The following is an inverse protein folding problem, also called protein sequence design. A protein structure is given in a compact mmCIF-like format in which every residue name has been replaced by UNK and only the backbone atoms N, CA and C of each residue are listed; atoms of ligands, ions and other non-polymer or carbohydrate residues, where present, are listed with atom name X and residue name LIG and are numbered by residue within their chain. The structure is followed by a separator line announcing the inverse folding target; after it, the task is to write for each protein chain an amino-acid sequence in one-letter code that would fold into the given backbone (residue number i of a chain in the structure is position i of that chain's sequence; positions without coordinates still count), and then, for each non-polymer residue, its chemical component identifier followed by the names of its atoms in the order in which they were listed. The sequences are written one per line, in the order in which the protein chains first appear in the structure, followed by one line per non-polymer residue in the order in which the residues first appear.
data_IF_118271374696
#
_entry.id   IF_118271374696
#
_cell.length_a   1.000
_cell.length_b   1.000
_cell.length_c   1.000
_cell.angle_alpha   90.00
_cell.angle_beta   90.00
_cell.angle_gamma   90.00
#
_symmetry.space_group_name_H-M   'P 1'
#
loop_
_entity.id
_entity.type
_entity.pdbx_description
1 polymer ?
#
# COMPACT_ATOMS: atom_id res chain seq x y z
N UNK A 1 -20.74 -2.08 2.88
CA UNK A 1 -20.54 -1.06 4.06
C UNK A 1 -19.31 -1.25 4.93
N UNK A 2 -18.31 -0.02 4.80
CA UNK A 2 -17.22 0.11 5.83
C UNK A 2 -17.70 0.39 6.90
N UNK A 3 -17.05 0.27 8.20
CA UNK A 3 -17.24 1.47 9.54
C UNK A 3 -16.71 2.88 9.04
N UNK A 4 -17.43 3.92 9.66
CA UNK A 4 -17.48 5.06 9.70
C UNK A 4 -15.81 4.94 9.80
N UNK A 5 -15.24 6.66 9.78
CA UNK A 5 -13.63 6.91 9.66
C UNK A 5 -13.30 6.99 11.10
N UNK A 6 -14.19 7.32 11.49
CA UNK A 6 -14.27 7.38 13.46
C UNK A 6 -14.12 6.83 14.14
N UNK A 7 -14.58 5.35 13.61
CA UNK A 7 -14.64 3.93 14.38
C UNK A 7 -13.27 3.26 13.96
N UNK A 8 -12.95 3.79 12.72
CA UNK A 8 -11.70 3.32 12.65
C UNK A 8 -10.29 4.14 13.66
N UNK A 9 -10.72 5.23 13.78
CA UNK A 9 -9.64 5.96 14.63
C UNK A 9 -9.90 5.48 15.92
N UNK A 10 -10.61 5.42 16.60
CA UNK A 10 -11.31 5.09 18.51
C UNK A 10 -10.77 3.58 17.75
N UNK A 11 -10.92 2.54 17.11
CA UNK A 11 -10.06 1.27 17.12
C UNK A 11 -8.50 1.42 17.32
N UNK A 12 -7.87 2.23 16.21
CA UNK A 12 -6.82 2.44 16.25
C UNK A 12 -6.19 3.20 17.81
N UNK A 13 -6.84 4.06 18.22
CA UNK A 13 -6.47 4.98 19.38
C UNK A 13 -6.10 3.33 20.63
N UNK A 14 -7.06 2.44 20.60
CA UNK A 14 -7.27 1.33 21.69
C UNK A 14 -6.15 0.79 21.34
N UNK A 15 -5.36 0.50 20.08
CA UNK A 15 -4.21 -0.62 19.56
C UNK A 15 -3.07 0.18 20.14
N UNK A 16 -3.32 1.61 19.66
CA UNK A 16 -1.86 2.20 19.09
C UNK A 16 -2.13 3.46 20.13
N UNK A 17 -1.75 3.68 21.70
CA UNK A 17 -1.92 3.81 22.82
C UNK A 17 -0.57 5.21 22.65
N UNK A 18 0.08 4.78 21.59
CA UNK A 18 1.16 6.38 21.59
C UNK A 18 1.76 5.94 19.82
N UNK A 19 1.97 7.13 19.29
CA UNK A 19 2.33 7.73 18.02
C UNK A 19 3.76 6.57 17.39
N UNK A 20 3.75 5.80 16.33
CA UNK A 20 4.35 4.73 16.27
C UNK A 20 5.59 5.61 14.74
N UNK A 21 6.90 5.28 15.05
CA UNK A 21 7.92 6.06 14.05
C UNK A 21 7.55 5.59 12.70
N UNK A 22 7.49 6.64 11.80
CA UNK A 22 7.07 6.73 9.83
C UNK A 22 8.08 7.16 9.72
N UNK A 23 8.82 6.86 8.91
CA UNK A 23 9.89 7.41 8.19
C UNK A 23 11.00 6.95 7.07
N UNK A 24 10.95 7.46 6.26
CA UNK A 24 11.53 6.61 5.06
C UNK A 24 13.13 6.25 5.61
N UNK A 25 13.63 4.89 4.84
CA UNK A 25 14.72 4.23 5.35
C UNK A 25 15.65 5.15 3.41
N UNK A 26 16.93 4.68 4.16
CA UNK A 26 18.15 5.27 3.38
C UNK A 26 17.66 4.04 1.98
N UNK A 27 17.70 2.68 2.61
CA UNK A 27 17.70 1.68 1.40
C UNK A 27 16.22 2.05 0.55
N UNK A 28 15.27 2.93 0.50
CA UNK A 28 14.61 3.65 -0.22
C UNK A 28 13.00 2.86 0.13
N UNK A 29 12.87 2.58 1.54
CA UNK A 29 11.67 1.62 1.93
C UNK A 29 10.95 2.85 3.14
N UNK A 30 9.59 2.76 3.15
CA UNK A 30 8.96 3.61 4.46
C UNK A 30 8.89 2.63 5.48
N UNK A 31 9.68 2.75 6.63
CA UNK A 31 9.36 2.18 7.98
C UNK A 31 8.00 2.68 8.42
N UNK A 32 7.43 1.69 8.56
CA UNK A 32 5.82 1.69 9.29
C UNK A 32 6.00 0.84 10.32
N UNK A 33 6.28 1.64 11.83
CA UNK A 33 5.95 0.97 12.97
C UNK A 33 4.54 0.59 13.33
N UNK A 34 3.31 0.73 13.11
CA UNK A 34 2.01 0.31 12.48
C UNK A 34 1.86 -0.88 12.49
N UNK A 35 2.40 -1.21 11.05
CA UNK A 35 2.30 -2.86 10.29
C UNK A 35 2.60 -3.77 11.53
N UNK A 36 3.38 -4.05 12.15
CA UNK A 36 3.17 -5.25 12.93
C UNK A 36 2.29 -5.46 13.97
N UNK A 37 1.65 -4.77 14.81
CA UNK A 37 0.53 -4.51 15.00
C UNK A 37 -1.24 -4.72 14.11
N UNK A 38 -1.09 -3.63 13.51
CA UNK A 38 -2.50 -3.54 12.39
C UNK A 38 -2.36 -4.56 11.68
N UNK A 39 -1.64 -5.48 11.53
CA UNK A 39 -1.55 -6.42 10.45
C UNK A 39 -2.22 -6.04 8.85
N UNK A 40 -2.39 -4.70 8.71
CA UNK A 40 -3.40 -4.04 7.49
C UNK A 40 -3.11 -4.48 6.60
N UNK A 41 -1.64 -4.59 6.23
CA UNK A 41 -0.71 -4.72 4.89
C UNK A 41 -0.53 -6.58 4.96
N UNK A 42 -0.74 -6.99 5.81
CA UNK A 42 0.05 -8.15 6.19
C UNK A 42 -0.41 -9.37 7.25
N UNK A 43 -1.49 -9.26 7.87
CA UNK A 43 -2.76 -9.93 8.13
C UNK A 43 -3.15 -10.71 7.81
N UNK A 44 -3.89 -11.66 8.90
CA UNK A 44 -4.82 -12.48 7.74
C UNK A 44 -5.94 -11.26 7.53
N UNK A 45 -6.34 -11.18 6.24
CA UNK A 45 -7.56 -10.27 5.63
C UNK A 45 -8.95 -11.44 5.79
N UNK A 46 -9.66 -10.46 6.50
CA UNK A 46 -11.21 -11.18 6.53
C UNK A 46 -11.79 -11.02 5.19
N UNK A 47 -11.26 -10.53 4.45
CA UNK A 47 -11.67 -9.89 2.95
C UNK A 47 -11.01 -10.98 1.91
N UNK A 48 -11.75 -11.56 0.65
CA UNK A 48 -11.30 -12.50 -0.09
C UNK A 48 -10.98 -10.89 -1.37
N UNK A 49 -10.82 -9.31 -0.83
CA UNK A 49 -10.56 -8.75 -1.51
C UNK A 49 -9.39 -8.60 -1.41
N UNK A 50 -8.34 -8.43 -2.73
CA UNK A 50 -7.18 -7.97 -2.38
C UNK A 50 -6.83 -6.88 -1.87
N UNK A 51 -5.78 -6.90 -0.80
CA UNK A 51 -4.74 -5.44 -1.08
C UNK A 51 -3.99 -5.07 -2.36
N UNK A 52 -4.65 -4.64 -3.28
CA UNK A 52 -4.09 -4.47 -4.54
C UNK A 52 -2.30 -3.90 -4.48
N UNK A 53 -1.60 -4.83 -5.18
CA UNK A 53 -0.80 -3.55 -5.12
C UNK A 53 0.53 -4.93 -5.75
N UNK A 54 0.31 -4.86 -6.74
CA UNK A 54 1.20 -5.93 -8.37
C UNK A 54 3.02 -5.98 -7.62
N UNK A 55 3.88 -6.92 -8.10
CA UNK A 55 4.84 -7.54 -7.62
C UNK A 55 5.37 -6.58 -8.95
N UNK A 56 6.81 -6.03 -8.48
CA UNK A 56 7.27 -6.08 -9.69
C UNK A 56 8.34 -7.33 -10.50
N UNK A 57 8.47 -6.94 -12.52
CA UNK A 57 8.97 -8.15 -12.93
C UNK A 57 9.94 -8.98 -11.74
N UNK A 58 10.92 -8.57 -11.71
CA UNK A 58 12.02 -9.46 -10.93
C UNK A 58 11.27 -10.34 -9.50
N UNK A 59 9.97 -9.86 -8.87
CA UNK A 59 9.66 -10.16 -7.96
C UNK A 59 8.48 -11.45 -8.21
N UNK A 60 8.17 -11.65 -9.25
CA UNK A 60 7.23 -12.76 -10.07
C UNK A 60 8.36 -13.87 -10.31
N UNK A 61 7.78 -15.17 -10.35
CA UNK A 61 8.23 -15.89 -10.96
C UNK A 61 7.78 -17.26 -12.03
N UNK A 62 8.80 -17.42 -13.04
CA UNK A 62 8.01 -17.99 -13.79
C UNK A 62 6.83 -18.98 -13.74
N UNK A 63 6.10 -19.29 -14.29
CA UNK A 63 4.75 -20.22 -14.36
C UNK A 63 3.85 -19.63 -13.34
N UNK A 64 3.79 -19.59 -12.44
CA UNK A 64 3.24 -18.88 -11.32
C UNK A 64 2.41 -17.08 -11.48
N UNK A 65 2.36 -16.56 -12.82
CA UNK A 65 2.03 -15.19 -12.73
C UNK A 65 0.28 -15.23 -12.27
N UNK A 66 -0.23 -16.05 -11.88
CA UNK A 66 -1.51 -16.28 -11.01
C UNK A 66 -1.79 -16.15 -9.48
N UNK A 67 -0.91 -16.71 -9.32
CA UNK A 67 -0.49 -17.58 -7.64
C UNK A 67 1.18 -17.78 -7.01
N UNK A 68 0.98 -16.51 -6.92
CA UNK A 68 2.45 -16.30 -6.55
C UNK A 68 3.00 -16.96 -4.83
N UNK A 69 3.40 -18.13 -4.89
CA UNK A 69 3.70 -18.45 -3.96
C UNK A 69 3.84 -18.47 -2.26
N UNK A 70 3.20 -19.76 -1.21
CA UNK A 70 3.45 -19.85 -0.38
C UNK A 70 5.29 -19.94 -0.49
N UNK A 71 6.12 -18.89 0.17
CA UNK A 71 7.19 -19.43 1.02
C UNK A 71 7.68 -20.16 2.00
N UNK A 72 6.68 -20.43 2.72
CA UNK A 72 6.47 -21.47 3.34
C UNK A 72 4.98 -21.16 3.75
N UNK A 73 4.13 -22.35 4.43
CA UNK A 73 2.58 -22.15 4.50
C UNK A 73 2.42 -21.90 6.12
N UNK A 74 2.80 -20.97 7.31
CA UNK A 74 3.48 -20.56 7.71
C UNK A 74 3.34 -18.85 7.91
N UNK A 75 3.77 -18.47 7.01
CA UNK A 75 4.29 -17.12 6.80
C UNK A 75 3.46 -15.87 5.64
N UNK A 76 3.20 -16.20 4.67
CA UNK A 76 2.26 -15.49 3.67
C UNK A 76 2.37 -16.17 2.30
N UNK A 77 1.66 -15.61 1.77
CA UNK A 77 1.02 -16.08 0.55
C UNK A 77 0.96 -14.87 -0.52
N UNK A 78 1.44 -14.45 -1.40
CA UNK A 78 1.05 -13.59 -2.53
C UNK A 78 0.58 -14.24 -3.39
N UNK A 79 -1.15 -13.56 -4.20
CA UNK A 79 -1.37 -13.75 -5.47
C UNK A 79 -1.56 -12.67 -6.58
N UNK A 80 -2.23 -12.64 -7.26
CA UNK A 80 -2.38 -11.54 -8.51
C UNK A 80 -3.12 -10.06 -7.15
N UNK A 81 -3.56 -10.44 -6.15
CA UNK A 81 -4.18 -9.58 -5.14
C UNK A 81 -3.27 -9.15 -4.35
N UNK A 82 -1.73 -9.58 -3.81
CA UNK A 82 -0.81 -8.76 -3.34
C UNK A 82 -0.60 -9.80 -1.96
N UNK A 83 -0.03 -9.24 -1.12
CA UNK A 83 0.68 -9.92 -0.10
C UNK A 83 -0.12 -10.36 1.05
N UNK A 84 -0.44 -11.94 1.61
CA UNK A 84 -1.16 -12.08 2.49
C UNK A 84 -0.26 -12.76 3.67
N UNK A 85 -0.60 -12.77 4.30
CA UNK A 85 -0.14 -13.36 5.76
C UNK A 85 -1.28 -14.77 6.15
N UNK A 86 -0.60 -16.12 5.70
CA UNK A 86 -1.43 -16.81 6.19
C UNK A 86 -1.55 -16.84 8.17
N UNK A 87 -1.01 -16.44 8.81
CA UNK A 87 -1.04 -16.66 10.63
C UNK A 87 -1.09 -15.06 10.98
N UNK A 88 -2.29 -15.37 12.26
CA UNK A 88 -2.49 -14.05 13.21
C UNK A 88 -1.37 -13.39 13.22
N UNK A 89 -0.24 -13.66 13.16
CA UNK A 89 1.07 -13.05 13.19
C UNK A 89 1.39 -12.19 12.50
N UNK A 90 1.01 -12.09 11.27
CA UNK A 90 0.97 -11.29 10.06
C UNK A 90 2.13 -11.65 9.39
N UNK A 91 2.67 -10.98 8.56
CA UNK A 91 3.68 -11.56 7.38
C UNK A 91 5.24 -11.26 8.27
N UNK A 92 5.59 -12.72 8.38
CA UNK A 92 7.41 -12.75 8.61
C UNK A 92 8.64 -12.60 7.37
N UNK A 93 7.92 -12.64 6.41
CA UNK A 93 9.24 -12.46 5.29
C UNK A 93 10.26 -11.52 5.83
N UNK A 94 11.42 -11.83 5.28
CA UNK A 94 12.47 -10.60 5.47
C UNK A 94 12.32 -10.01 4.36
N UNK A 95 12.21 -8.31 5.02
CA UNK A 95 12.23 -7.24 3.88
C UNK A 95 12.71 -7.33 2.69
N UNK A 96 13.86 -7.75 2.20
CA UNK A 96 14.43 -8.32 1.09
C UNK A 96 13.32 -8.89 0.17
N UNK A 97 12.49 -9.75 0.33
CA UNK A 97 11.76 -10.76 0.01
C UNK A 97 10.00 -10.25 -0.01
N UNK A 98 9.86 -9.14 0.52
CA UNK A 98 8.69 -8.59 0.47
C UNK A 98 8.43 -7.17 -0.79
N UNK A 99 7.00 -7.47 -1.10
CA UNK A 99 6.84 -6.76 -2.17
C UNK A 99 7.24 -5.25 -1.85
N UNK A 100 7.52 -4.51 -3.14
CA UNK A 100 7.45 -3.09 -3.06
C UNK A 100 6.29 -2.50 -2.14
N UNK A 101 5.28 -3.00 -2.68
CA UNK A 101 3.85 -2.55 -1.35
C UNK A 101 4.21 -2.45 -0.36
N UNK A 102 4.49 -3.73 0.16
CA UNK A 102 4.99 -3.19 1.85
C UNK A 102 5.70 -2.49 1.82
N UNK A 103 6.86 -2.00 1.46
CA UNK A 103 7.65 -1.27 1.40
C UNK A 103 7.27 0.76 1.69
N UNK A 104 6.23 0.76 0.39
CA UNK A 104 5.16 2.26 -0.06
C UNK A 104 4.36 1.91 1.32
N UNK A 105 3.73 1.12 2.00
CA UNK A 105 2.53 1.14 2.67
C UNK A 105 2.58 2.16 3.53
N UNK A 106 1.62 3.41 3.70
CA UNK A 106 0.17 3.15 3.36
C UNK A 106 0.00 3.74 2.07
N UNK A 107 1.23 4.71 1.77
CA UNK A 107 0.67 5.06 -0.03
C UNK A 107 0.68 3.90 -1.16
N UNK A 108 -0.02 4.06 -2.14
CA UNK A 108 -0.27 3.70 -3.39
C UNK A 108 -0.55 4.08 -4.81
N UNK A 109 -0.03 3.59 -5.39
CA UNK A 109 0.15 4.46 -7.21
C UNK A 109 -1.20 3.52 -7.37
N UNK A 110 -1.79 4.60 -7.99
CA UNK A 110 -3.26 4.08 -8.93
C UNK A 110 -3.45 5.06 -10.19
N UNK A 111 -2.76 4.40 -11.67
CA UNK A 111 -3.21 5.27 -12.97
C UNK A 111 -2.03 5.97 -12.97
N UNK A 112 -0.97 6.31 -11.90
CA UNK A 112 0.04 7.98 -12.25
C UNK A 112 0.25 8.30 -11.14
N UNK A 113 -0.90 8.52 -10.37
CA UNK A 113 -1.11 9.32 -8.92
C UNK A 113 -0.96 8.50 -7.67
N UNK A 114 -0.64 9.23 -6.51
CA UNK A 114 -0.57 8.68 -5.20
C UNK A 114 -1.29 8.90 -4.34
N UNK A 115 -1.78 8.30 -3.73
CA UNK A 115 -2.92 7.83 -2.93
C UNK A 115 -2.55 7.42 -1.52
N UNK A 116 -3.22 7.80 -0.23
CA UNK A 116 -3.06 6.37 1.05
C UNK A 116 -3.86 6.39 1.33
N UNK A 117 -4.16 5.16 1.98
CA UNK A 117 -5.62 4.29 2.43
C UNK A 117 -6.19 5.10 4.05
N UNK A 118 -7.38 5.47 3.75
CA UNK A 118 -7.91 6.67 4.64
C UNK A 118 -7.96 5.81 5.91
N UNK A 119 -8.27 4.13 6.25
CA UNK A 119 -7.96 3.96 7.61
C UNK A 119 -6.96 3.24 8.08
N UNK A 120 -5.70 3.21 7.57
CA UNK A 120 -4.70 3.18 7.81
C UNK A 120 -4.02 3.71 9.06
N UNK A 121 -3.91 3.21 9.99
CA UNK A 121 -3.61 4.01 11.47
C UNK A 121 -2.06 4.83 11.26
N UNK A 122 -1.49 4.86 10.24
CA UNK A 122 0.24 5.12 10.03
C UNK A 122 -0.46 6.58 9.41
N UNK A 123 -1.69 7.06 8.92
CA UNK A 123 -2.63 8.15 8.32
C UNK A 123 -3.42 8.49 9.22
N UNK A 124 -4.24 7.84 10.28
CA UNK A 124 -5.17 8.20 11.00
C UNK A 124 -4.32 9.21 12.25
N UNK A 125 -3.53 7.98 12.73
CA UNK A 125 -2.49 8.54 14.12
C UNK A 125 -1.46 9.71 13.95
N UNK A 126 -1.32 10.13 12.44
CA UNK A 126 -0.22 10.87 11.99
C UNK A 126 -0.57 12.27 11.86
N UNK A 127 -0.18 13.57 11.48
CA UNK A 127 -0.94 14.82 11.29
C UNK A 127 -0.35 14.66 9.67
N UNK A 128 -1.39 15.32 8.52
CA UNK A 128 -1.36 15.26 7.08
C UNK A 128 -0.50 15.52 6.55
N UNK A 129 0.29 16.98 7.18
CA UNK A 129 1.07 17.09 6.86
C UNK A 129 2.68 16.56 6.98
N UNK A 130 2.42 15.35 7.79
CA UNK A 130 3.80 14.41 8.10
C UNK A 130 3.42 12.98 6.45
N UNK A 131 2.05 12.87 6.68
CA UNK A 131 1.78 11.92 5.17
C UNK A 131 2.39 12.69 4.20
N UNK A 132 1.80 13.79 4.21
CA UNK A 132 2.19 14.51 2.26
C UNK A 132 3.94 14.18 2.11
N UNK A 133 4.31 15.21 3.43
CA UNK A 133 5.96 14.98 3.35
C UNK A 133 6.63 13.70 2.86
N UNK A 134 5.84 12.70 3.56
CA UNK A 134 6.40 11.54 3.02
C UNK A 134 6.30 10.78 1.98
N UNK A 135 4.65 11.18 1.48
CA UNK A 135 4.29 11.02 0.41
C UNK A 135 5.46 11.55 -0.85
N UNK A 136 6.05 13.17 -0.53
CA UNK A 136 6.79 13.22 -1.82
C UNK A 136 8.12 12.55 -1.10
N UNK A 137 8.73 11.85 -0.78
CA UNK A 137 9.44 10.94 -0.66
C UNK A 137 9.26 9.51 -1.45
N UNK A 138 8.19 9.24 -1.36
CA UNK A 138 7.43 8.17 -2.20
C UNK A 138 7.75 8.55 -3.13
N UNK A 139 7.30 9.20 -3.91
CA UNK A 139 7.41 9.80 -5.43
C UNK A 139 8.69 9.96 -5.57
N UNK A 140 9.60 10.46 -5.25
CA UNK A 140 11.17 10.67 -5.55
C UNK A 140 11.52 9.16 -5.55
N UNK A 141 11.33 8.41 -4.82
CA UNK A 141 11.57 6.86 -4.88
C UNK A 141 10.76 6.13 -6.16
N UNK A 142 9.84 6.48 -6.36
CA UNK A 142 9.05 5.74 -7.60
C UNK A 142 9.50 6.46 -8.99
N UNK A 143 9.70 7.84 -9.04
CA UNK A 143 10.34 8.24 -10.12
C UNK A 143 11.91 7.70 -10.74
N UNK A 144 12.51 6.49 -9.46
CA UNK A 144 13.72 6.13 -10.07
C UNK A 144 13.38 4.63 -11.12
N UNK A 145 12.09 4.07 -10.92
CA UNK A 145 11.71 3.17 -11.72
C UNK A 145 11.70 3.45 -13.05
N UNK A 146 11.71 2.77 -14.17
CA UNK A 146 10.95 2.77 -15.56
C UNK A 146 9.89 3.05 -15.47
N UNK A 147 9.03 2.92 -16.55
CA UNK A 147 7.70 3.28 -17.19
C UNK A 147 6.63 1.98 -16.64
N UNK A 148 7.39 0.92 -17.34
CA UNK A 148 6.64 -0.44 -16.75
C UNK A 148 6.95 -1.24 -15.87
N UNK A 149 7.72 -1.12 -14.84
CA UNK A 149 7.53 -1.37 -13.75
C UNK A 149 6.29 -0.63 -12.85
N UNK A 150 6.65 0.95 -13.21
CA UNK A 150 5.75 2.03 -12.41
C UNK A 150 3.86 1.60 -13.02
N UNK A 151 3.81 0.94 -14.33
CA UNK A 151 2.30 0.23 -14.24
C UNK A 151 2.49 -1.00 -14.08
N UNK A 152 3.51 -1.77 -14.04
CA UNK A 152 2.97 -2.90 -13.33
C UNK A 152 2.63 -3.12 -11.76
N UNK A 153 3.41 -2.17 -11.25
CA UNK A 153 2.51 -2.27 -9.36
C UNK A 153 1.53 -1.00 -9.63
N UNK A 154 1.15 -0.57 -10.10
CA UNK A 154 -0.35 0.29 -10.02
C UNK A 154 -1.84 -0.05 -10.33
N UNK A 155 -2.34 0.17 -9.28
CA UNK A 155 -3.72 -0.70 -8.99
C UNK A 155 -4.97 -0.13 -10.03
N UNK A 156 -5.00 0.74 -10.87
CA UNK A 156 -5.93 1.00 -11.96
C UNK A 156 -7.31 0.72 -11.26
N UNK A 157 -7.53 1.13 -9.97
CA UNK A 157 -8.83 0.99 -9.62
C UNK A 157 -9.93 2.04 -9.83
N UNK A 158 -10.99 2.15 -9.80
CA UNK A 158 -12.63 2.62 -10.30
C UNK A 158 -12.22 4.04 -8.95
N UNK A 159 -12.74 4.75 -9.43
CA UNK A 159 -12.73 6.27 -9.13
C UNK A 159 -13.75 6.17 -7.91
N UNK A 160 -15.39 5.55 -7.78
CA UNK A 160 -15.34 5.24 -6.93
C UNK A 160 -15.26 4.94 -5.40
N UNK A 161 -14.04 3.59 -5.50
CA UNK A 161 -13.23 2.92 -4.92
C UNK A 161 -11.86 3.78 -3.95
N UNK A 162 -11.71 4.64 -5.23
CA UNK A 162 -10.71 5.67 -4.44
C UNK A 162 -11.04 6.76 -3.74
N UNK A 163 -12.90 7.04 -3.99
CA UNK A 163 -12.92 8.03 -3.03
C UNK A 163 -14.01 7.49 -1.99
N UNK A 164 -14.21 6.50 -1.81
CA UNK A 164 -14.21 5.26 -0.57
C UNK A 164 -13.27 5.59 0.21
N UNK A 165 -12.16 4.46 -0.05
CA UNK A 165 -10.75 3.90 0.52
C UNK A 165 -9.91 4.77 0.90
N UNK A 166 -9.64 6.01 -0.07
CA UNK A 166 -8.22 6.40 -0.45
C UNK A 166 -8.52 8.18 0.00
N UNK A 167 -7.11 8.52 0.27
CA UNK A 167 -7.06 10.05 -0.34
C UNK A 167 -6.31 10.33 -0.86
N UNK A 168 -6.30 10.91 -2.25
CA UNK A 168 -5.22 11.86 -2.99
C UNK A 168 -4.29 12.51 -2.09
N UNK A 169 -2.61 12.49 -2.66
CA UNK A 169 -2.00 13.18 -2.21
C UNK A 169 -1.83 14.04 -3.55
N UNK A 170 -2.52 14.45 -4.61
CA UNK A 170 -2.42 15.33 -5.62
C UNK A 170 -0.77 15.30 -6.29
N UNK A 171 -0.61 14.39 -6.09
CA UNK A 171 1.33 14.16 -6.43
C UNK A 171 1.51 13.06 -8.09
N UNK A 172 1.81 13.45 -8.62
CA UNK A 172 1.45 12.30 -10.36
C UNK A 172 2.93 12.06 -10.57
N UNK A 173 2.87 10.35 -10.72
CA UNK A 173 4.46 9.90 -10.97
C UNK A 173 4.50 10.18 -12.83
N UNK A 174 3.32 9.40 -12.98
CA UNK A 174 3.41 9.30 -14.48
C UNK A 174 1.91 9.49 -14.98
N UNK A 175 2.47 9.82 -16.46
CA UNK A 175 0.87 10.16 -17.16
C UNK A 175 0.50 11.23 -17.20
N UNK A 176 -0.09 12.25 -17.96
CA UNK A 176 -0.37 13.82 -18.08
C UNK A 176 -2.06 13.29 -16.77
N UNK A 177 -1.65 15.13 -16.59
CA UNK A 177 -3.47 15.10 -15.85
C UNK A 177 -4.31 14.84 -16.81
N UNK A 178 -5.22 13.82 -16.72
CA UNK A 178 -6.02 13.71 -17.71
C UNK A 178 -7.12 15.06 -17.30
N UNK A 179 -7.22 16.23 -18.04
CA UNK A 179 -8.37 16.72 -18.50
C UNK A 179 -8.95 16.58 -19.88
N UNK A 180 -9.68 15.40 -19.45
CA UNK A 180 -10.87 15.31 -20.88
C UNK A 180 -11.78 16.72 -20.95
N UNK A 181 -11.52 17.77 -21.02
CA UNK A 181 -11.90 18.76 -22.21
C UNK A 181 -13.23 17.89 -22.46
N UNK A 182 -14.32 17.65 -22.52
CA UNK A 182 -15.43 17.64 -23.30
C UNK A 182 -15.97 18.78 -24.30
N UNK A 183 -15.26 18.63 -25.36
CA UNK A 183 -15.26 19.48 -26.38
C UNK A 183 -17.24 18.98 -26.57
N UNK A 184 -18.45 19.13 -26.52
CA UNK A 184 -19.48 18.78 -27.36
C UNK A 184 -18.95 19.18 -28.42
#
# INVERSE_FOLDING_TARGET
MGKPLEEYLEYWRHIFRRRRALRWQEEGWLYNGYCRLCRYCCGPQDSDEPFPMRLLPEQMVPGYEKNFFLLDASTAFLDARGCRAVSGKGCRLPRALRPVSCGLFPFVLNAGGLYVYKTCPAVLLNPFQRIFSLGGQAARWLTRLDRERLEGIALNLPTAVLAEKYISLNLRIYGSWGVSIRTE
#
